data_IF_182481278802
#
_entry.id   IF_182481278802
#
_cell.length_a   1.000
_cell.length_b   1.000
_cell.length_c   1.000
_cell.angle_alpha   90.00
_cell.angle_beta   90.00
_cell.angle_gamma   90.00
#
_symmetry.space_group_name_H-M   'P 1'
#
loop_
_entity.id
_entity.type
_entity.pdbx_description
1 polymer ?
#
# COMPACT_ATOMS: atom_id res chain seq x y z
N UNK A 1 2.13 -6.84 17.78
CA UNK A 1 2.69 -7.56 17.06
C UNK A 1 3.22 -6.31 15.58
N UNK A 2 4.41 -6.22 15.46
CA UNK A 2 4.87 -5.07 14.50
C UNK A 2 4.78 -5.49 13.07
N UNK A 3 3.57 -5.45 12.66
CA UNK A 3 3.43 -5.86 11.35
C UNK A 3 4.24 -4.69 10.25
N UNK A 4 5.56 -5.20 10.23
CA UNK A 4 6.26 -4.53 9.12
C UNK A 4 5.86 -4.46 8.29
N UNK A 5 5.27 -3.16 7.84
CA UNK A 5 4.22 -3.25 6.47
C UNK A 5 5.67 -3.11 5.39
N UNK A 6 5.23 -4.56 3.77
CA UNK A 6 6.12 -5.41 3.22
C UNK A 6 5.29 -4.39 2.36
N UNK A 7 5.71 -3.18 1.38
CA UNK A 7 5.34 -2.75 0.46
C UNK A 7 5.69 -3.74 -1.15
N UNK A 8 6.79 -4.46 -0.54
CA UNK A 8 7.34 -5.24 -1.82
C UNK A 8 6.18 -6.23 -2.03
N UNK A 9 5.48 -7.18 -0.86
CA UNK A 9 4.62 -7.80 -0.98
C UNK A 9 3.35 -7.54 -1.72
N UNK A 10 2.69 -6.19 -1.11
CA UNK A 10 1.71 -5.64 -1.81
C UNK A 10 1.55 -5.14 -3.07
N UNK A 11 3.00 -4.56 -3.83
CA UNK A 11 3.01 -4.12 -5.08
C UNK A 11 3.24 -5.67 -5.55
N UNK A 12 3.72 -6.78 -5.58
CA UNK A 12 3.92 -8.08 -6.42
C UNK A 12 2.49 -8.79 -6.33
N UNK A 13 1.36 -8.20 -5.30
CA UNK A 13 0.01 -8.88 -5.08
C UNK A 13 -0.95 -8.30 -5.82
N UNK A 14 -0.80 -6.79 -5.60
CA UNK A 14 -2.01 -5.96 -6.24
C UNK A 14 -1.46 -5.12 -7.45
N UNK A 15 -2.03 -4.36 -8.32
CA UNK A 15 -2.52 -3.90 -8.99
C UNK A 15 -2.38 -2.72 -8.37
N UNK A 16 -1.89 -1.01 -8.96
CA UNK A 16 -2.25 0.32 -8.70
C UNK A 16 -3.76 0.70 -8.74
N UNK A 17 -4.93 0.01 -9.45
CA UNK A 17 -5.80 0.28 -9.38
C UNK A 17 -6.53 -0.62 -8.47
N UNK A 18 -5.74 -1.70 -7.44
CA UNK A 18 -6.52 -2.41 -6.21
C UNK A 18 -6.09 -1.57 -5.56
N UNK A 19 -4.91 -1.23 -4.90
CA UNK A 19 -4.06 -0.15 -4.02
C UNK A 19 -5.29 0.90 -4.42
N UNK A 20 -5.47 1.82 -5.39
CA UNK A 20 -6.54 2.94 -5.31
C UNK A 20 -7.92 2.70 -4.91
N UNK A 21 -8.27 1.58 -5.09
CA UNK A 21 -9.61 1.06 -4.91
C UNK A 21 -9.74 0.79 -3.13
N UNK A 22 -8.91 -0.57 -2.85
CA UNK A 22 -8.75 -0.48 -1.31
C UNK A 22 -8.08 0.44 -0.64
N UNK A 23 -7.33 1.28 -0.74
CA UNK A 23 -6.60 2.37 0.14
C UNK A 23 -7.41 3.67 -0.27
N UNK A 24 -8.39 4.28 -1.29
CA UNK A 24 -8.87 5.57 -1.68
C UNK A 24 -8.02 6.55 -1.79
N UNK A 25 -7.01 6.00 -2.51
CA UNK A 25 -6.22 7.00 -3.12
C UNK A 25 -6.42 7.33 -4.16
N UNK A 26 -5.63 8.15 -5.13
CA UNK A 26 -5.79 8.42 -6.18
C UNK A 26 -5.03 7.25 -6.98
N UNK A 27 -5.44 7.39 -8.94
CA UNK A 27 -4.75 6.42 -9.18
C UNK A 27 -2.68 6.57 -9.39
N UNK A 28 -2.84 7.86 -8.81
CA UNK A 28 -1.37 8.35 -9.89
C UNK A 28 -0.32 8.14 -8.02
N UNK A 29 -0.88 8.22 -7.17
CA UNK A 29 -0.59 7.79 -5.69
C UNK A 29 0.14 6.13 -5.95
N UNK A 30 -1.30 5.86 -6.02
CA UNK A 30 -1.01 4.20 -6.24
C UNK A 30 -0.07 3.56 -7.16
N UNK A 31 0.02 3.96 -8.49
CA UNK A 31 1.42 3.90 -9.41
C UNK A 31 2.39 4.27 -8.60
N UNK A 32 3.08 5.23 -8.07
CA UNK A 32 3.59 5.21 -7.44
C UNK A 32 4.34 4.01 -6.00
N UNK A 33 2.87 3.92 -5.25
CA UNK A 33 3.22 3.08 -4.54
C UNK A 33 3.90 1.35 -5.65
N UNK A 34 3.12 1.55 -6.41
CA UNK A 34 3.48 0.19 -6.97
C UNK A 34 4.84 0.24 -7.50
N UNK A 35 5.43 1.05 -7.73
CA UNK A 35 6.72 1.05 -8.58
C UNK A 35 7.73 1.96 -7.58
N UNK A 36 7.11 1.59 -6.70
CA UNK A 36 8.53 1.87 -5.26
C UNK A 36 9.07 3.26 -5.10
N UNK A 37 8.31 4.51 -5.54
CA UNK A 37 8.81 5.86 -6.08
C UNK A 37 8.50 6.27 -5.03
N UNK A 38 7.27 6.49 -3.79
CA UNK A 38 7.00 6.26 -2.74
C UNK A 38 7.94 5.74 -2.00
N UNK A 39 8.20 6.61 -0.62
CA UNK A 39 8.53 5.82 0.85
C UNK A 39 7.18 6.14 1.77
N UNK A 40 7.66 5.40 2.18
CA UNK A 40 6.27 5.11 3.45
C UNK A 40 5.90 6.05 4.00
N UNK A 41 6.82 6.63 4.80
CA UNK A 41 7.32 7.87 5.47
C UNK A 41 6.65 9.13 4.96
N UNK A 42 6.38 9.29 3.57
CA UNK A 42 6.25 9.88 2.91
C UNK A 42 4.76 9.65 2.91
N UNK A 43 3.59 8.71 2.87
CA UNK A 43 2.35 8.67 2.82
C UNK A 43 1.85 9.10 3.88
N UNK A 44 0.68 9.71 4.21
CA UNK A 44 -0.38 9.99 4.50
C UNK A 44 -0.86 9.11 6.24
N UNK A 45 -0.55 9.40 6.89
CA UNK A 45 -1.16 8.22 8.64
C UNK A 45 -2.30 7.19 8.06
N UNK A 46 -3.45 8.38 7.21
CA UNK A 46 -4.57 7.22 7.10
C UNK A 46 -4.63 5.91 6.14
N UNK A 47 -3.67 6.61 4.90
CA UNK A 47 -3.11 5.75 3.66
C UNK A 47 -1.94 4.60 3.98
N UNK A 48 -1.33 4.75 4.86
CA UNK A 48 -0.18 4.22 5.33
C UNK A 48 -1.39 3.08 6.31
N UNK A 49 -2.31 3.14 7.46
CA UNK A 49 -2.48 2.14 8.04
C UNK A 49 -3.34 1.31 7.35
N UNK A 50 -4.26 1.88 6.36
CA UNK A 50 -5.23 0.94 5.41
C UNK A 50 -4.06 0.03 4.52
N UNK A 51 -3.05 0.49 4.15
CA UNK A 51 -2.05 -0.36 3.50
C UNK A 51 -1.66 -1.71 4.30
N UNK A 52 -1.71 -1.00 5.59
CA UNK A 52 -1.25 -2.19 6.49
C UNK A 52 -2.10 -2.90 7.13
N UNK A 53 -3.42 -3.09 6.86
CA UNK A 53 -4.57 -3.66 7.12
C UNK A 53 -4.79 -4.10 5.88
N UNK A 54 -4.47 -3.91 4.66
CA UNK A 54 -4.32 -4.77 3.30
C UNK A 54 -3.21 -5.85 3.20
N UNK A 55 -1.89 -5.05 3.82
CA UNK A 55 -1.11 -6.14 3.73
C UNK A 55 -1.61 -7.52 4.44
N UNK A 56 -2.13 -7.01 6.11
CA UNK A 56 -2.45 -7.86 7.15
C UNK A 56 -3.21 -9.14 6.45
N UNK A 57 -4.10 -9.11 5.59
CA UNK A 57 -5.17 -9.38 4.88
C UNK A 57 -4.73 -10.20 3.76
N UNK A 58 -3.78 -10.50 2.92
CA UNK A 58 -2.33 -10.76 2.17
C UNK A 58 -1.83 -11.81 2.71
N UNK A 59 -1.56 -11.42 4.05
CA UNK A 59 -0.52 -12.43 4.92
C UNK A 59 -1.30 -13.47 6.02
N UNK A 60 -2.91 -13.22 5.82
CA UNK A 60 -3.62 -14.16 6.61
C UNK A 60 -4.06 -14.85 5.74
#
# INVERSE_FOLDING_TARGET
MNTELNLSLLVKKLTAYQISRAVGVDMELAQKIVDEEIKLEDLPEDTLGKLQELNHKLMS
#
